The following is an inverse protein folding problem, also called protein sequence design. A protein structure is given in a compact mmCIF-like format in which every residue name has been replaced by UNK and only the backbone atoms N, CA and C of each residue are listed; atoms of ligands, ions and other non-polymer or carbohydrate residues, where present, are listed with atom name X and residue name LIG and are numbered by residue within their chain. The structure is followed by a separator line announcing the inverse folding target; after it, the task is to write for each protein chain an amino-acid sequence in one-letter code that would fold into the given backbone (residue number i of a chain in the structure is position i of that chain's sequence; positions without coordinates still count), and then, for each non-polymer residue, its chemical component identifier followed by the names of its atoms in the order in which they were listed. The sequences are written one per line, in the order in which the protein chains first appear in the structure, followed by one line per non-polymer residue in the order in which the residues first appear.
data_IF_597766623779
#
_entry.id   IF_597766623779
#
_cell.length_a   1.000
_cell.length_b   1.000
_cell.length_c   1.000
_cell.angle_alpha   90.00
_cell.angle_beta   90.00
_cell.angle_gamma   90.00
#
_symmetry.space_group_name_H-M   'P 1'
#
loop_
_entity.id
_entity.type
_entity.pdbx_description
1 polymer ?
#
# COMPACT_ATOMS: atom_id res chain seq x y z
N UNK A 1 42.06 29.50 -37.76
CA UNK A 1 41.37 30.00 -37.07
C UNK A 1 41.03 29.38 -35.83
N UNK A 2 42.40 29.11 -34.74
CA UNK A 2 42.69 30.04 -33.91
C UNK A 2 41.14 29.99 -32.45
N UNK A 3 41.50 30.14 -31.29
CA UNK A 3 42.45 29.63 -30.49
C UNK A 3 41.84 28.67 -29.26
N UNK A 4 42.67 27.75 -28.41
CA UNK A 4 42.98 27.30 -27.55
C UNK A 4 43.21 28.68 -26.27
N UNK A 5 42.46 28.09 -25.54
CA UNK A 5 43.83 27.80 -23.87
C UNK A 5 42.96 27.82 -22.41
N UNK A 6 43.01 26.83 -21.72
CA UNK A 6 44.09 26.53 -20.63
C UNK A 6 44.03 27.21 -19.33
N UNK A 7 43.28 26.59 -18.18
CA UNK A 7 43.96 27.14 -17.00
C UNK A 7 45.12 27.59 -16.60
N UNK A 8 45.36 27.82 -14.82
CA UNK A 8 45.76 26.81 -14.01
C UNK A 8 45.09 25.91 -12.83
N UNK A 9 45.95 25.58 -12.02
CA UNK A 9 45.67 24.73 -10.95
C UNK A 9 46.49 24.97 -9.76
N UNK A 10 46.57 25.37 -8.67
CA UNK A 10 47.67 25.19 -7.44
C UNK A 10 46.90 24.67 -5.87
N UNK A 11 48.21 24.22 -5.78
CA UNK A 11 47.65 23.68 -4.20
C UNK A 11 48.17 24.15 -3.34
N UNK A 12 47.58 24.01 -1.70
CA UNK A 12 48.85 24.33 -0.38
C UNK A 12 47.89 24.62 0.75
N UNK A 13 47.53 24.41 1.51
CA UNK A 13 47.59 23.67 2.96
C UNK A 13 47.82 24.66 3.87
N UNK A 14 46.72 24.00 4.83
CA UNK A 14 47.22 23.88 6.37
C UNK A 14 46.89 25.38 7.47
N UNK A 15 46.08 24.33 8.43
CA UNK A 15 46.30 24.87 9.85
C UNK A 15 45.51 26.05 10.80
N UNK A 16 44.31 25.42 11.52
CA UNK A 16 43.45 25.84 12.91
C UNK A 16 43.93 27.35 13.27
N UNK A 17 43.06 27.74 13.93
CA UNK A 17 42.48 28.25 14.99
C UNK A 17 41.30 29.10 15.45
N UNK A 18 40.42 28.76 16.23
CA UNK A 18 39.25 29.37 16.73
C UNK A 18 38.03 30.13 16.97
N UNK A 19 37.53 29.21 17.24
CA UNK A 19 35.70 29.60 17.77
C UNK A 19 35.21 30.86 17.22
N UNK A 20 34.07 30.73 16.80
CA UNK A 20 32.98 31.53 17.39
C UNK A 20 31.47 30.79 17.43
N UNK A 21 30.49 30.71 18.04
CA UNK A 21 29.32 29.68 18.00
C UNK A 21 28.44 30.82 16.71
N UNK A 22 27.96 29.81 16.17
CA UNK A 22 26.68 29.74 15.01
C UNK A 22 25.86 30.05 16.23
N UNK A 23 24.44 30.84 16.42
CA UNK A 23 23.04 29.55 17.12
C UNK A 23 22.43 29.68 15.65
N UNK A 24 21.55 27.83 16.04
CA UNK A 24 20.91 27.56 15.48
C UNK A 24 19.76 28.55 15.40
N UNK A 25 18.93 28.36 14.09
CA UNK A 25 17.55 28.93 13.48
C UNK A 25 16.71 28.79 14.79
N UNK A 26 16.14 30.09 15.10
CA UNK A 26 14.99 30.53 15.50
C UNK A 26 14.64 32.28 15.32
N UNK A 27 15.17 32.60 14.64
CA UNK A 27 15.52 34.47 14.37
C UNK A 27 15.08 33.93 12.77
N UNK A 28 13.20 33.44 12.50
CA UNK A 28 12.80 34.84 11.44
C UNK A 28 11.61 34.31 11.64
N UNK A 29 10.69 34.81 12.20
CA UNK A 29 9.42 35.62 12.72
C UNK A 29 8.90 35.89 13.73
N UNK A 30 9.51 37.23 14.12
CA UNK A 30 9.18 38.12 15.15
C UNK A 30 9.28 39.79 14.72
N UNK A 31 8.64 40.17 13.74
CA UNK A 31 8.25 41.16 13.58
C UNK A 31 7.01 41.90 12.69
N UNK A 32 6.00 42.08 13.96
CA UNK A 32 5.41 43.25 13.78
C UNK A 32 4.03 42.90 14.19
N UNK A 33 4.05 44.03 15.41
CA UNK A 33 3.12 44.41 16.59
C UNK A 33 3.99 45.79 16.61
N UNK A 34 3.13 46.64 15.61
CA UNK A 34 3.10 48.30 15.80
C UNK A 34 1.43 48.25 15.63
N UNK A 35 1.02 49.16 17.08
CA UNK A 35 0.11 49.42 17.70
C UNK A 35 -1.10 50.26 16.31
N UNK A 36 -2.45 49.56 16.71
CA UNK A 36 -3.74 50.16 16.68
C UNK A 36 -4.82 49.58 17.48
N UNK A 37 -5.36 50.09 17.89
CA UNK A 37 -6.85 49.30 19.19
C UNK A 37 -7.62 48.90 17.47
N UNK A 38 -7.65 47.88 17.12
CA UNK A 38 -9.06 47.18 17.08
C UNK A 38 -9.18 45.15 17.48
N UNK A 39 -9.91 44.94 17.60
CA UNK A 39 -9.84 43.39 18.37
C UNK A 39 -9.38 42.65 17.37
N UNK A 40 -8.05 42.37 17.02
CA UNK A 40 -7.79 41.39 16.39
C UNK A 40 -7.89 39.49 16.81
N UNK A 41 -9.39 39.29 16.62
CA UNK A 41 -9.06 38.01 16.91
C UNK A 41 -8.65 36.59 15.98
N UNK A 42 -7.42 36.64 16.57
CA UNK A 42 -6.63 34.95 15.89
C UNK A 42 -6.96 33.71 16.85
N UNK A 43 -7.54 32.96 15.95
CA UNK A 43 -7.93 31.58 16.09
C UNK A 43 -7.07 30.99 15.90
N UNK A 44 -5.95 30.30 16.90
CA UNK A 44 -5.15 29.43 16.32
C UNK A 44 -5.59 27.97 17.48
N UNK A 45 -6.30 27.22 16.81
CA UNK A 45 -6.85 25.96 17.11
C UNK A 45 -7.25 24.99 16.46
N UNK A 46 -6.97 24.77 14.90
CA UNK A 46 -7.74 23.53 13.64
C UNK A 46 -5.82 23.11 13.92
N UNK A 47 -6.33 21.77 14.90
CA UNK A 47 -5.35 20.28 14.88
C UNK A 47 -5.42 19.75 13.82
N UNK A 48 -6.45 19.94 12.80
CA UNK A 48 -6.80 19.13 11.57
C UNK A 48 -5.97 20.25 9.78
N UNK A 49 -4.59 19.58 9.30
CA UNK A 49 -4.29 20.21 8.76
C UNK A 49 -4.98 19.96 7.69
N UNK A 50 -5.71 19.03 7.12
CA UNK A 50 -7.01 18.67 6.42
C UNK A 50 -8.28 19.43 6.66
N UNK A 51 -8.38 20.09 7.80
CA UNK A 51 -9.97 20.85 7.57
C UNK A 51 -9.75 22.37 7.14
N UNK A 52 -7.91 22.54 7.61
CA UNK A 52 -7.49 23.80 7.15
C UNK A 52 -7.79 23.82 5.70
N UNK A 53 -6.91 23.20 4.48
CA UNK A 53 -6.95 22.40 3.30
C UNK A 53 -8.16 22.26 2.67
N UNK A 54 -9.29 21.90 3.20
CA UNK A 54 -10.62 21.65 2.89
C UNK A 54 -11.03 22.92 2.74
N UNK A 55 -10.87 24.26 4.03
CA UNK A 55 -11.43 25.97 4.04
C UNK A 55 -10.81 26.62 2.81
N UNK A 56 -9.62 26.07 2.37
CA UNK A 56 -8.89 26.81 1.53
C UNK A 56 -9.19 26.38 -0.12
N UNK A 57 -9.48 25.08 -0.18
CA UNK A 57 -10.15 24.97 -1.23
C UNK A 57 -11.34 25.41 -1.76
N UNK A 58 -11.24 26.42 -2.80
CA UNK A 58 -12.00 27.14 -3.48
C UNK A 58 -13.55 26.00 -4.25
N UNK A 59 -12.68 25.22 -4.18
CA UNK A 59 -13.56 23.88 -5.34
C UNK A 59 -14.15 23.30 -3.92
N UNK A 60 -14.35 23.34 -3.12
CA UNK A 60 -15.23 22.48 -2.12
C UNK A 60 -16.31 22.26 -2.40
N UNK A 61 -16.78 21.05 -2.44
CA UNK A 61 -18.58 20.45 -2.62
C UNK A 61 -19.22 20.22 -1.25
N UNK A 62 -18.49 20.03 -0.03
CA UNK A 62 -19.23 20.15 1.07
C UNK A 62 -20.37 21.33 1.50
N UNK A 63 -21.86 21.29 1.64
CA UNK A 63 -22.41 22.19 2.55
C UNK A 63 -21.85 23.19 3.27
N UNK A 64 -21.22 22.19 4.77
CA UNK A 64 -20.53 22.39 5.37
C UNK A 64 -19.16 23.28 5.54
N UNK A 65 -18.46 23.30 4.41
CA UNK A 65 -17.31 23.80 4.24
C UNK A 65 -17.50 24.81 3.70
N UNK A 66 -18.84 25.65 2.91
CA UNK A 66 -18.55 26.72 2.00
C UNK A 66 -19.24 26.83 2.84
N UNK A 67 -20.79 26.67 4.16
CA UNK A 67 -20.76 27.80 5.28
C UNK A 67 -20.04 28.33 6.05
N UNK A 68 -18.94 27.30 6.48
CA UNK A 68 -17.49 28.13 7.31
C UNK A 68 -17.17 28.89 6.69
N UNK A 69 -16.75 28.57 4.82
CA UNK A 69 -16.29 29.64 4.17
C UNK A 69 -16.76 31.16 4.04
N UNK A 70 -18.19 31.07 3.80
CA UNK A 70 -19.14 32.38 3.98
C UNK A 70 -18.92 33.20 4.81
N UNK A 71 -18.73 32.09 6.03
CA UNK A 71 -19.21 33.05 7.44
C UNK A 71 -18.15 33.63 7.55
N UNK A 72 -16.65 33.07 7.06
CA UNK A 72 -15.07 33.81 7.24
C UNK A 72 -14.88 34.92 6.67
N UNK A 73 -15.45 34.95 5.22
CA UNK A 73 -15.89 36.25 4.37
C UNK A 73 -16.17 37.35 5.00
N UNK A 74 -17.51 36.95 5.67
CA UNK A 74 -18.30 38.02 5.96
C UNK A 74 -17.70 38.59 7.75
N UNK A 75 -16.98 38.20 8.39
CA UNK A 75 -16.41 38.13 9.28
C UNK A 75 -15.03 38.74 9.15
N UNK A 76 -14.57 40.00 8.95
CA UNK A 76 -13.43 40.87 8.70
C UNK A 76 -12.50 41.03 10.20
N UNK A 77 -11.34 40.59 10.28
CA UNK A 77 -10.03 40.56 11.47
C UNK A 77 -10.00 39.45 12.08
N UNK A 78 -10.54 38.03 11.40
CA UNK A 78 -10.05 36.59 11.21
C UNK A 78 -8.83 36.05 11.04
N UNK A 79 -7.44 35.70 11.97
CA UNK A 79 -6.28 34.86 11.17
C UNK A 79 -6.44 33.96 11.70
N UNK A 80 -6.41 32.70 10.53
CA UNK A 80 -6.66 31.21 10.98
C UNK A 80 -5.30 31.01 10.82
N UNK A 81 -4.45 30.32 11.77
CA UNK A 81 -2.72 29.56 11.57
C UNK A 81 -3.27 28.05 11.82
N UNK A 82 -2.25 27.24 11.52
CA UNK A 82 -2.04 25.84 11.94
C UNK A 82 -1.15 25.67 13.00
N UNK A 83 -1.14 24.96 14.11
CA UNK A 83 -0.02 24.94 14.71
C UNK A 83 0.08 23.62 15.23
N UNK A 84 1.25 22.81 14.59
CA UNK A 84 1.23 20.93 15.30
C UNK A 84 0.98 21.03 16.79
N UNK A 85 0.89 19.91 16.99
CA UNK A 85 -0.47 19.25 17.59
C UNK A 85 1.37 18.70 18.77
N UNK A 86 0.88 18.64 19.96
CA UNK A 86 2.27 18.05 21.12
C UNK A 86 3.53 18.70 20.94
N UNK A 87 3.34 20.50 20.26
CA UNK A 87 4.41 21.45 20.73
C UNK A 87 4.38 22.20 22.37
N UNK A 88 3.60 21.38 23.66
CA UNK A 88 3.41 22.55 24.59
C UNK A 88 2.90 23.48 24.34
N UNK A 89 1.88 23.53 23.24
CA UNK A 89 0.69 24.71 23.40
C UNK A 89 -0.53 24.66 24.21
N UNK A 90 -0.67 25.57 25.44
CA UNK A 90 -1.12 24.93 26.56
C UNK A 90 -2.84 25.01 26.35
N UNK A 91 -2.94 26.07 24.74
CA UNK A 91 -4.29 26.18 24.24
C UNK A 91 -5.22 24.71 24.02
N UNK A 92 -4.03 24.25 22.78
CA UNK A 92 -4.42 23.67 22.09
C UNK A 92 -4.06 21.92 22.94
N UNK A 93 -3.32 21.67 23.94
CA UNK A 93 -3.34 20.81 24.39
C UNK A 93 -4.85 20.58 25.56
N UNK A 94 -5.02 21.81 26.38
CA UNK A 94 -5.82 21.75 26.64
C UNK A 94 -7.93 21.56 25.77
N UNK A 95 -7.59 21.87 24.75
CA UNK A 95 -8.82 21.14 23.17
C UNK A 95 -8.59 19.50 22.91
N UNK A 96 -7.59 19.27 23.20
CA UNK A 96 -6.83 17.92 22.95
C UNK A 96 -7.61 16.97 24.03
N UNK A 97 -7.33 17.45 25.38
CA UNK A 97 -7.62 16.78 26.75
C UNK A 97 -9.51 17.10 26.10
N UNK A 98 -10.35 18.14 26.40
CA UNK A 98 -11.38 18.28 26.38
C UNK A 98 -12.13 17.52 25.23
N UNK A 99 -11.56 17.10 24.20
CA UNK A 99 -11.96 16.71 23.07
C UNK A 99 -12.20 15.08 23.45
N UNK A 100 -11.01 14.75 24.26
CA UNK A 100 -10.95 13.28 24.37
C UNK A 100 -11.90 12.97 25.64
N UNK A 101 -12.09 13.55 26.78
CA UNK A 101 -13.06 14.06 27.71
C UNK A 101 -14.55 13.66 27.36
N UNK A 102 -14.60 14.50 26.22
CA UNK A 102 -16.13 14.74 25.67
C UNK A 102 -16.40 13.14 24.86
N UNK A 103 -15.45 12.36 24.27
CA UNK A 103 -15.71 11.02 23.59
C UNK A 103 -15.65 10.22 24.91
N UNK A 104 -15.06 10.54 25.76
CA UNK A 104 -15.49 9.28 27.26
C UNK A 104 -16.97 10.18 27.92
N UNK A 105 -17.51 10.97 27.82
CA UNK A 105 -18.35 11.66 28.61
C UNK A 105 -19.94 10.23 28.16
N UNK A 106 -20.88 10.09 28.68
CA UNK A 106 -21.68 9.56 29.17
C UNK A 106 -23.09 10.23 28.10
N UNK A 107 -22.97 11.56 28.23
CA UNK A 107 -23.78 12.47 27.91
C UNK A 107 -23.60 12.45 25.89
N UNK A 108 -22.57 11.83 25.45
CA UNK A 108 -22.10 12.21 24.33
C UNK A 108 -22.88 10.81 23.34
N UNK A 109 -23.88 12.22 22.42
CA UNK A 109 -24.77 11.47 21.57
C UNK A 109 -24.21 10.40 20.28
N UNK A 110 -24.27 8.82 20.86
CA UNK A 110 -23.52 8.13 19.98
C UNK A 110 -23.80 7.98 18.22
N UNK A 111 -23.12 8.81 17.57
CA UNK A 111 -23.37 8.94 16.24
C UNK A 111 -22.95 7.68 15.48
N UNK A 112 -23.97 6.72 15.08
CA UNK A 112 -24.11 5.44 14.88
C UNK A 112 -23.99 5.98 13.35
N UNK A 113 -22.55 6.10 12.72
CA UNK A 113 -21.90 5.92 11.28
C UNK A 113 -21.74 4.81 10.77
N UNK A 114 -23.00 4.79 9.83
CA UNK A 114 -23.43 3.56 8.86
C UNK A 114 -22.11 2.82 8.40
N UNK A 115 -21.33 1.58 8.38
CA UNK A 115 -20.20 0.89 8.04
C UNK A 115 -20.34 1.59 6.28
N UNK A 116 -19.10 1.99 6.19
CA UNK A 116 -18.83 2.30 4.62
C UNK A 116 -18.85 1.54 3.91
N UNK A 117 -19.63 1.44 2.73
CA UNK A 117 -19.67 0.41 1.31
C UNK A 117 -18.48 -0.57 1.04
N UNK A 118 -17.08 -0.15 1.32
CA UNK A 118 -16.01 -0.41 1.35
C UNK A 118 -15.29 -1.54 2.30
N UNK A 119 -15.81 -1.18 3.27
CA UNK A 119 -15.75 -2.41 4.81
C UNK A 119 -16.78 -3.34 4.44
N UNK A 120 -17.82 -3.47 3.94
CA UNK A 120 -18.65 -4.41 4.02
C UNK A 120 -18.28 -5.26 2.53
N UNK A 121 -17.83 -4.70 1.04
CA UNK A 121 -17.45 -5.22 0.02
C UNK A 121 -15.89 -5.91 0.69
N UNK A 122 -15.04 -5.40 1.65
CA UNK A 122 -13.83 -5.99 1.84
C UNK A 122 -14.22 -7.35 2.85
N UNK A 123 -15.12 -7.64 3.72
CA UNK A 123 -15.41 -8.01 4.24
C UNK A 123 -16.25 -9.80 3.80
N UNK A 124 -16.79 -8.94 2.30
CA UNK A 124 -17.83 -10.09 1.73
C UNK A 124 -16.68 -10.99 0.60
N UNK A 125 -15.59 -9.94 0.22
CA UNK A 125 -14.34 -10.35 -0.64
C UNK A 125 -13.70 -11.86 0.58
N UNK A 126 -13.63 -11.37 1.66
CA UNK A 126 -12.36 -11.95 2.60
C UNK A 126 -13.41 -13.13 2.92
N UNK A 127 -14.75 -13.20 2.98
CA UNK A 127 -15.39 -14.60 2.93
C UNK A 127 -15.65 -15.35 2.33
N UNK A 128 -16.03 -14.83 0.73
CA UNK A 128 -15.84 -15.66 -0.44
C UNK A 128 -14.76 -16.14 -0.68
N UNK A 129 -13.67 -15.88 -0.39
CA UNK A 129 -12.16 -15.96 -0.85
C UNK A 129 -11.77 -17.25 0.31
N UNK A 130 -11.79 -17.10 1.33
CA UNK A 130 -11.66 -18.17 2.49
C UNK A 130 -12.80 -19.18 2.22
N UNK A 131 -14.37 -18.85 1.61
CA UNK A 131 -14.86 -20.32 1.18
C UNK A 131 -14.16 -20.80 0.37
N UNK A 132 -13.89 -20.40 -0.59
CA UNK A 132 -12.91 -20.69 -1.80
C UNK A 132 -11.91 -21.68 -1.72
N UNK A 133 -10.95 -20.70 -0.77
CA UNK A 133 -9.83 -21.70 -0.69
C UNK A 133 -10.07 -22.66 0.46
N UNK A 134 -10.84 -22.99 1.09
CA UNK A 134 -11.74 -24.19 1.81
C UNK A 134 -12.11 -25.18 0.74
N UNK A 135 -12.61 -24.69 -0.43
CA UNK A 135 -12.90 -25.78 -1.87
C UNK A 135 -11.65 -26.37 -2.60
N UNK A 136 -10.89 -25.05 -2.50
CA UNK A 136 -9.38 -25.41 -3.37
C UNK A 136 -8.30 -26.51 -2.45
N UNK A 137 -8.41 -26.46 -1.21
CA UNK A 137 -7.73 -27.27 -0.06
C UNK A 137 -8.34 -28.80 -0.62
N UNK A 138 -9.46 -28.67 -0.11
CA UNK A 138 -10.29 -30.27 -0.28
C UNK A 138 -10.93 -30.64 -1.06
N UNK A 139 -10.39 -30.27 -2.37
CA UNK A 139 -11.25 -30.48 -3.76
C UNK A 139 -10.29 -32.23 -4.37
N UNK A 140 -10.72 -32.97 -4.97
CA UNK A 140 -10.45 -33.63 -5.88
C UNK A 140 -10.11 -33.01 -6.92
N UNK A 141 -10.42 -32.23 -7.21
CA UNK A 141 -10.72 -32.15 -9.09
C UNK A 141 -9.43 -31.03 -9.17
N UNK A 142 -8.35 -30.88 -10.65
CA UNK A 142 -7.32 -29.57 -10.83
C UNK A 142 -6.23 -29.99 -9.63
N UNK A 143 -5.87 -30.77 -9.05
CA UNK A 143 -4.86 -31.11 -8.51
C UNK A 143 -3.42 -30.84 -8.94
N UNK A 144 -3.32 -30.90 -10.05
CA UNK A 144 -1.69 -30.43 -10.96
C UNK A 144 -1.80 -29.06 -10.80
N UNK A 145 -2.83 -27.99 -10.79
CA UNK A 145 -2.94 -26.66 -10.92
C UNK A 145 -2.69 -26.51 -9.13
N UNK A 146 -3.55 -27.54 -8.32
CA UNK A 146 -3.05 -27.36 -7.03
C UNK A 146 -1.71 -27.15 -6.59
N UNK A 147 -0.91 -28.04 -6.92
CA UNK A 147 0.90 -28.32 -6.54
C UNK A 147 1.33 -26.55 -6.96
N UNK A 148 0.41 -25.99 -8.13
CA UNK A 148 1.09 -24.56 -8.69
C UNK A 148 0.45 -23.39 -7.60
N UNK A 149 -0.91 -23.47 -7.77
CA UNK A 149 -1.51 -22.36 -7.06
C UNK A 149 -2.02 -23.06 -5.83
N UNK A 150 -0.88 -23.08 -4.68
CA UNK A 150 -1.56 -23.54 -3.25
C UNK A 150 -2.82 -22.38 -2.26
N UNK A 151 -2.63 -20.87 -2.97
CA UNK A 151 -3.58 -20.29 -2.76
C UNK A 151 -4.34 -19.32 -3.83
N UNK A 152 -5.56 -19.83 -3.29
CA UNK A 152 -6.27 -18.61 -4.35
C UNK A 152 -6.45 -17.46 -4.02
N UNK A 153 -6.44 -16.32 -5.49
CA UNK A 153 -6.24 -14.84 -5.51
C UNK A 153 -7.24 -14.45 -6.53
N UNK A 154 -7.54 -13.43 -6.22
CA UNK A 154 -7.61 -12.61 -7.66
C UNK A 154 -6.75 -12.09 -8.77
N UNK A 155 -5.66 -12.15 -8.37
CA UNK A 155 -4.31 -12.02 -9.43
C UNK A 155 -4.60 -13.18 -10.84
N UNK A 156 -4.45 -12.09 -11.66
CA UNK A 156 -4.29 -12.50 -12.83
C UNK A 156 -2.73 -12.72 -12.99
N UNK A 157 -2.41 -14.16 -13.54
CA UNK A 157 -1.15 -15.12 -13.42
C UNK A 157 -0.48 -14.21 -15.47
N UNK A 158 -1.46 -14.21 -16.13
CA UNK A 158 -1.60 -13.41 -17.62
C UNK A 158 -0.23 -14.82 -18.37
N UNK A 159 -0.57 -16.31 -18.02
CA UNK A 159 0.35 -17.18 -18.10
C UNK A 159 0.05 -18.09 -19.85
N UNK A 160 1.19 -17.90 -20.64
CA UNK A 160 0.61 -18.31 -21.84
C UNK A 160 0.06 -19.66 -22.29
N UNK A 161 -0.65 -19.80 -23.17
CA UNK A 161 -1.53 -20.81 -23.30
C UNK A 161 -0.91 -22.75 -23.56
N UNK A 162 0.36 -22.26 -24.05
CA UNK A 162 1.54 -23.54 -23.56
C UNK A 162 1.39 -23.98 -22.03
N UNK A 163 1.55 -23.08 -21.11
CA UNK A 163 1.89 -23.44 -19.66
C UNK A 163 0.57 -23.34 -19.19
N UNK A 164 -0.45 -22.88 -19.30
CA UNK A 164 -1.56 -23.47 -18.40
C UNK A 164 -2.12 -24.44 -18.94
N UNK A 165 -1.89 -25.26 -20.17
CA UNK A 165 -2.31 -26.60 -20.35
C UNK A 165 -1.13 -27.87 -19.86
N UNK A 166 0.35 -27.12 -19.83
CA UNK A 166 1.12 -28.29 -18.39
C UNK A 166 0.37 -27.90 -17.55
N UNK A 167 0.16 -26.72 -17.06
CA UNK A 167 0.09 -26.98 -15.46
C UNK A 167 -1.34 -27.75 -15.02
N UNK A 168 -2.45 -27.38 -15.94
CA UNK A 168 -3.75 -27.75 -16.07
C UNK A 168 -3.90 -29.62 -15.90
N UNK A 169 -2.85 -29.78 -16.55
CA UNK A 169 -2.79 -31.08 -17.24
C UNK A 169 -2.99 -31.79 -18.50
N UNK A 170 -3.88 -30.35 -18.83
CA UNK A 170 -4.62 -30.67 -20.69
C UNK A 170 -3.05 -31.03 -21.37
N UNK A 171 -4.04 -31.83 -22.30
CA UNK A 171 -3.07 -31.98 -23.52
C UNK A 171 -2.51 -33.50 -23.56
N UNK A 172 -1.68 -33.94 -24.41
CA UNK A 172 -1.59 -35.46 -24.99
C UNK A 172 -0.79 -36.61 -23.55
N UNK A 173 -1.47 -36.28 -22.84
CA UNK A 173 -1.03 -36.46 -21.09
C UNK A 173 -1.72 -38.22 -21.40
N UNK A 174 -1.34 -39.15 -21.04
CA UNK A 174 -2.02 -39.96 -20.77
C UNK A 174 -3.01 -40.17 -19.02
N UNK A 175 -2.57 -39.24 -18.35
CA UNK A 175 -3.66 -39.08 -16.99
C UNK A 175 -4.92 -38.39 -17.13
N UNK A 176 -4.58 -37.37 -18.55
CA UNK A 176 -5.56 -36.63 -18.66
C UNK A 176 -6.75 -37.34 -20.12
N UNK A 177 -5.81 -38.18 -21.08
CA UNK A 177 -7.03 -38.53 -22.18
C UNK A 177 -7.61 -40.12 -21.41
N UNK A 178 -7.07 -40.43 -20.81
CA UNK A 178 -7.40 -41.77 -19.55
C UNK A 178 -8.95 -40.99 -19.50
N UNK A 179 -9.13 -40.27 -18.65
CA UNK A 179 -10.08 -39.29 -17.88
C UNK A 179 -10.90 -39.03 -18.76
N UNK A 180 -10.45 -39.25 -20.19
CA UNK A 180 -11.85 -38.68 -21.51
C UNK A 180 -12.00 -39.80 -22.18
N UNK A 181 -11.44 -40.58 -21.84
CA UNK A 181 -11.92 -42.41 -22.33
C UNK A 181 -11.02 -42.48 -23.87
N UNK A 182 -9.99 -41.50 -23.92
CA UNK A 182 -9.40 -41.56 -25.22
C UNK A 182 -7.81 -42.15 -25.16
N UNK A 183 -7.59 -42.74 -23.86
CA UNK A 183 -6.87 -43.67 -23.43
C UNK A 183 -6.61 -45.16 -22.74
N UNK A 184 -6.44 -46.17 -22.93
CA UNK A 184 -6.71 -47.01 -21.88
C UNK A 184 -6.37 -47.37 -20.39
N UNK A 185 -5.33 -46.45 -20.35
CA UNK A 185 -4.86 -46.18 -18.88
C UNK A 185 -4.46 -44.77 -19.08
N UNK A 186 -3.99 -44.82 -17.22
CA UNK A 186 -2.96 -42.98 -17.19
C UNK A 186 -1.70 -43.75 -16.88
N UNK A 187 -1.08 -44.55 -17.57
CA UNK A 187 0.51 -44.55 -16.94
C UNK A 187 1.14 -43.85 -18.43
N UNK A 188 2.36 -43.60 -18.04
CA UNK A 188 3.64 -43.20 -18.74
C UNK A 188 3.52 -45.12 -19.39
N UNK A 189 4.54 -44.72 -20.36
CA UNK A 189 5.15 -46.02 -20.64
C UNK A 189 6.60 -46.67 -19.53
N UNK A 190 6.95 -45.46 -18.69
CA UNK A 190 7.79 -45.86 -18.02
C UNK A 190 7.18 -46.88 -16.57
N UNK A 191 5.80 -46.94 -16.68
CA UNK A 191 4.96 -47.52 -15.27
C UNK A 191 3.95 -46.38 -14.78
N UNK A 192 4.78 -45.36 -14.41
CA UNK A 192 3.88 -44.27 -13.65
C UNK A 192 2.91 -43.04 -13.99
N UNK A 193 2.28 -42.81 -13.11
CA UNK A 193 1.30 -42.02 -14.02
C UNK A 193 1.89 -40.69 -14.99
N UNK A 194 0.84 -41.09 -16.14
CA UNK A 194 1.63 -40.05 -17.01
C UNK A 194 1.44 -38.75 -17.42
N UNK A 195 1.39 -37.77 -16.07
CA UNK A 195 1.15 -36.15 -15.76
C UNK A 195 2.34 -35.70 -16.31
N UNK A 196 2.13 -34.02 -16.66
CA UNK A 196 2.95 -33.48 -16.90
C UNK A 196 4.34 -33.07 -16.36
N UNK A 197 3.99 -33.16 -14.71
CA UNK A 197 5.06 -32.74 -14.01
C UNK A 197 5.84 -34.13 -14.00
N UNK A 198 5.80 -35.25 -13.84
CA UNK A 198 6.21 -36.55 -14.17
C UNK A 198 7.10 -36.44 -15.24
N UNK A 199 6.87 -36.31 -16.58
CA UNK A 199 8.01 -35.55 -17.90
C UNK A 199 8.31 -34.91 -17.09
N UNK A 200 8.19 -34.02 -16.93
CA UNK A 200 9.30 -32.56 -16.47
C UNK A 200 10.52 -33.05 -15.41
N UNK A 201 9.42 -33.67 -14.73
CA UNK A 201 10.86 -33.98 -13.35
C UNK A 201 11.32 -35.82 -12.91
N UNK A 202 10.64 -36.35 -13.56
CA UNK A 202 10.46 -37.69 -12.64
C UNK A 202 10.76 -39.02 -13.80
N UNK A 203 10.70 -39.20 -15.05
CA UNK A 203 10.40 -39.70 -15.87
C UNK A 203 11.29 -39.91 -17.13
N UNK A 204 12.15 -41.58 -16.24
CA UNK A 204 13.21 -42.51 -16.86
C UNK A 204 13.32 -41.80 -18.60
N UNK A 205 12.08 -41.56 -18.86
CA UNK A 205 12.52 -41.74 -20.50
C UNK A 205 12.82 -40.28 -21.06
N UNK A 206 12.69 -39.66 -20.18
CA UNK A 206 12.67 -38.13 -20.40
C UNK A 206 13.64 -37.06 -19.55
N UNK A 207 14.58 -38.06 -19.27
CA UNK A 207 15.61 -37.42 -18.74
C UNK A 207 16.35 -36.58 -19.05
N UNK A 208 16.68 -36.08 -20.52
CA UNK A 208 17.02 -35.32 -21.36
C UNK A 208 16.67 -33.82 -21.06
N UNK A 209 15.48 -33.49 -21.00
CA UNK A 209 14.27 -32.51 -21.10
C UNK A 209 14.00 -32.49 -19.68
N UNK A 210 14.35 -32.88 -18.62
CA UNK A 210 14.03 -32.60 -16.76
C UNK A 210 14.37 -31.06 -16.69
N UNK A 211 13.62 -30.45 -16.23
CA UNK A 211 13.43 -29.32 -15.57
C UNK A 211 14.71 -29.56 -14.23
N UNK A 212 15.33 -28.74 -13.88
CA UNK A 212 16.04 -28.88 -13.03
C UNK A 212 15.43 -28.68 -11.62
N UNK A 213 15.18 -29.57 -10.78
CA UNK A 213 14.71 -29.37 -9.13
C UNK A 213 14.94 -28.89 -8.54
N UNK A 214 14.20 -27.57 -7.65
CA UNK A 214 14.48 -27.01 -6.82
C UNK A 214 15.02 -28.33 -5.50
N UNK A 215 16.23 -27.26 -4.86
CA UNK A 215 16.20 -27.82 -3.56
C UNK A 215 14.85 -27.75 -2.53
N UNK A 216 14.80 -29.12 -1.64
CA UNK A 216 13.52 -28.63 -1.07
C UNK A 216 12.58 -27.33 -0.33
N UNK A 217 13.53 -26.62 -0.29
CA UNK A 217 13.51 -24.81 0.70
C UNK A 217 13.49 -24.05 -0.17
N UNK A 218 13.32 -23.96 -1.96
CA UNK A 218 13.33 -23.91 -2.71
C UNK A 218 12.06 -23.96 -3.69
N UNK A 219 11.18 -25.16 -3.55
CA UNK A 219 10.44 -25.42 -4.49
C UNK A 219 8.96 -24.93 -4.10
N UNK A 220 8.76 -23.82 -3.39
CA UNK A 220 7.89 -22.79 -3.00
C UNK A 220 7.52 -21.75 -4.31
N UNK A 221 9.23 -21.08 -4.44
CA UNK A 221 9.43 -20.22 -5.11
C UNK A 221 9.62 -20.52 -6.13
N UNK A 222 10.11 -21.97 -6.61
CA UNK A 222 10.29 -22.20 -8.22
C UNK A 222 8.63 -22.41 -8.84
N UNK A 223 7.74 -22.48 -7.92
CA UNK A 223 6.32 -22.71 -8.59
C UNK A 223 5.88 -21.24 -8.55
N UNK A 224 6.48 -20.31 -7.82
CA UNK A 224 5.69 -18.90 -7.97
C UNK A 224 6.26 -18.34 -9.67
#
# INVERSE_FOLDING_TARGET
MIHRATGPIHNGSSVESGSSLEPSGSEAESLALGHIGRSLFSIHGYQSQSSLKALLNQKSNSPIARYIQDSLYNTHNIRLGWIRAYVGHLGNEKDDELAKEAITSTEAAVLTVPLPRSSAKQDLEQRALAKWQRRWDDGINGRSTYEVIKKVGLRNHNWPRQLIQFITGHGPFPSYLFQFGKHPDNCCACGEPGTPFHYATKCRLTLSYHLKCPADQHIEAWLK
#
